data_IF_440784731498
#
_entry.id   IF_440784731498
#
_cell.length_a   1.000
_cell.length_b   1.000
_cell.length_c   1.000
_cell.angle_alpha   90.00
_cell.angle_beta   90.00
_cell.angle_gamma   90.00
#
_symmetry.space_group_name_H-M   'P 1'
#
loop_
_entity.id
_entity.type
_entity.pdbx_description
1 polymer ?
#
# COMPACT_ATOMS: atom_id res chain seq x y z
N UNK A 1 20.64 20.93 -26.74
CA UNK A 1 19.16 20.35 -27.36
C UNK A 1 19.56 18.65 -26.38
N UNK A 2 18.60 18.83 -25.41
CA UNK A 2 17.68 17.78 -24.27
C UNK A 2 16.57 18.16 -23.87
N UNK A 3 15.49 18.05 -24.53
CA UNK A 3 13.97 18.45 -24.26
C UNK A 3 13.57 17.18 -23.43
N UNK A 4 13.49 17.19 -21.86
CA UNK A 4 12.75 16.69 -21.05
C UNK A 4 11.42 16.48 -20.99
N UNK A 5 10.77 15.80 -21.24
CA UNK A 5 9.46 15.70 -22.30
C UNK A 5 8.49 15.76 -20.34
N UNK A 6 8.55 16.69 -20.16
CA UNK A 6 7.56 17.11 -18.61
C UNK A 6 6.04 17.32 -19.65
N UNK A 7 5.27 15.81 -19.16
CA UNK A 7 4.19 15.82 -19.51
C UNK A 7 3.20 16.50 -18.58
N UNK A 8 3.48 17.17 -18.38
CA UNK A 8 2.59 18.80 -18.18
C UNK A 8 1.17 18.87 -18.61
N UNK A 9 0.31 18.46 -17.84
CA UNK A 9 -1.45 18.36 -18.39
C UNK A 9 -1.26 20.09 -18.46
N UNK A 10 -1.90 19.95 -20.21
CA UNK A 10 -2.32 21.96 -20.43
C UNK A 10 -3.30 22.29 -19.94
N UNK A 11 -4.12 21.91 -18.47
CA UNK A 11 -5.05 22.61 -17.77
C UNK A 11 -4.31 22.53 -16.70
N UNK A 12 -4.16 24.30 -16.39
CA UNK A 12 -3.51 25.31 -15.51
C UNK A 12 -4.57 24.85 -14.24
N UNK A 13 -4.51 24.13 -13.58
CA UNK A 13 -5.24 23.16 -12.87
C UNK A 13 -4.07 22.25 -11.99
N UNK A 14 -4.13 22.44 -10.75
CA UNK A 14 -3.41 21.47 -10.07
C UNK A 14 -3.94 20.17 -9.86
N UNK A 15 -2.93 19.34 -10.79
CA UNK A 15 -3.37 17.77 -10.88
C UNK A 15 -3.85 16.98 -9.56
N UNK A 16 -4.39 16.56 -9.26
CA UNK A 16 -4.38 16.11 -7.81
C UNK A 16 -4.41 14.53 -7.69
N UNK A 17 -3.96 13.94 -8.53
CA UNK A 17 -4.35 12.28 -9.16
C UNK A 17 -2.57 12.15 -9.48
N UNK A 18 -2.26 10.66 -9.41
CA UNK A 18 -1.40 10.02 -10.28
C UNK A 18 -2.01 9.08 -11.76
N UNK A 19 -1.20 9.37 -12.12
CA UNK A 19 -0.59 9.02 -13.20
C UNK A 19 -0.41 7.46 -13.24
N UNK A 20 -0.90 5.95 -13.84
CA UNK A 20 -0.36 4.29 -13.90
C UNK A 20 1.38 4.85 -14.32
N UNK A 21 2.04 5.23 -14.50
CA UNK A 21 3.67 5.82 -15.06
C UNK A 21 4.07 6.26 -13.72
N UNK A 22 3.53 7.14 -13.37
CA UNK A 22 3.70 8.12 -11.86
C UNK A 22 3.62 7.07 -10.56
N UNK A 23 2.75 6.31 -10.40
CA UNK A 23 2.58 5.06 -9.86
C UNK A 23 3.96 4.09 -10.06
N UNK A 24 3.68 3.62 -11.03
CA UNK A 24 5.46 3.12 -11.28
C UNK A 24 6.12 3.32 -10.71
N UNK A 25 6.45 4.48 -11.25
CA UNK A 25 7.81 5.02 -10.83
C UNK A 25 7.70 5.71 -9.19
N UNK A 26 6.94 5.52 -8.69
CA UNK A 26 6.62 5.60 -6.81
C UNK A 26 7.17 4.27 -6.18
N UNK A 27 6.49 3.11 -6.97
CA UNK A 27 7.21 2.25 -6.32
C UNK A 27 8.02 1.92 -6.87
N UNK A 28 8.97 1.85 -7.72
CA UNK A 28 10.08 1.75 -8.42
C UNK A 28 11.36 2.42 -6.82
N UNK A 29 10.89 3.79 -6.82
CA UNK A 29 11.44 4.51 -5.92
C UNK A 29 11.92 4.14 -4.45
N UNK A 30 10.00 3.73 -4.22
CA UNK A 30 9.84 2.90 -2.74
C UNK A 30 10.94 1.60 -2.37
N UNK A 31 11.48 1.15 -3.57
CA UNK A 31 12.35 -0.31 -3.16
C UNK A 31 13.43 0.36 -2.62
N UNK A 32 14.04 1.40 -2.92
CA UNK A 32 15.67 1.89 -2.91
C UNK A 32 15.56 2.23 -0.94
N UNK A 33 14.51 2.35 -0.17
CA UNK A 33 14.91 2.48 1.00
C UNK A 33 15.23 1.54 1.82
N UNK A 34 15.78 1.99 2.65
CA UNK A 34 16.04 0.30 4.03
C UNK A 34 14.98 -0.08 3.90
N UNK A 35 14.03 0.20 3.82
CA UNK A 35 12.70 -1.05 4.22
C UNK A 35 12.06 -0.93 2.84
N UNK A 36 12.81 -1.15 1.91
CA UNK A 36 12.21 -1.05 0.57
C UNK A 36 11.37 -2.37 0.25
N UNK A 37 11.13 -3.26 0.52
CA UNK A 37 10.33 -4.15 0.82
C UNK A 37 9.21 -4.22 0.93
N UNK A 38 9.16 -3.90 2.22
CA UNK A 38 8.02 -3.13 2.98
C UNK A 38 6.81 -2.67 2.31
N UNK A 39 7.73 -0.78 2.71
CA UNK A 39 6.98 0.25 1.76
C UNK A 39 6.71 0.06 -0.21
N UNK A 40 7.27 -1.01 -0.68
CA UNK A 40 7.03 -1.39 -1.32
C UNK A 40 5.61 -2.26 -1.39
N UNK A 41 5.20 -2.95 -1.31
CA UNK A 41 4.49 -4.14 -0.61
C UNK A 41 3.19 -3.42 -0.11
N UNK A 42 3.68 -2.38 1.00
CA UNK A 42 2.07 -1.55 1.19
C UNK A 42 1.95 -0.74 -0.02
N UNK A 43 2.70 -0.28 -0.63
CA UNK A 43 1.86 0.67 -1.78
C UNK A 43 1.56 0.04 -2.49
N UNK A 44 1.95 -1.30 -2.86
CA UNK A 44 1.19 -1.50 -4.07
C UNK A 44 0.05 -2.27 -3.77
N UNK A 45 -0.62 -3.12 -2.52
CA UNK A 45 -1.69 -3.72 -1.92
C UNK A 45 -2.81 -2.37 -1.86
N UNK A 46 -1.86 -0.99 -1.19
CA UNK A 46 -2.61 -0.22 -0.85
C UNK A 46 -3.35 0.73 -2.41
N UNK A 47 -2.60 0.82 -3.22
CA UNK A 47 -2.87 1.43 -4.84
C UNK A 47 -3.96 0.61 -5.10
N UNK A 48 -3.66 -0.81 -4.89
CA UNK A 48 -4.90 -1.83 -5.88
C UNK A 48 -6.09 -1.69 -5.10
N UNK A 49 -6.19 -2.36 -3.87
CA UNK A 49 -7.26 -2.17 -2.81
C UNK A 49 -8.05 -0.78 -2.41
N UNK A 50 -7.35 -0.21 -2.99
CA UNK A 50 -7.77 1.32 -2.40
C UNK A 50 -7.95 1.70 -0.68
N UNK A 51 -6.85 0.72 -0.07
CA UNK A 51 -6.96 1.25 1.33
C UNK A 51 -6.36 2.36 1.55
N UNK A 52 -7.12 2.69 2.64
CA UNK A 52 -7.03 4.17 3.60
C UNK A 52 -5.51 3.79 4.53
N UNK A 53 -4.80 4.79 4.43
CA UNK A 53 -3.74 4.61 5.31
C UNK A 53 -3.92 4.17 7.10
N UNK A 54 -4.97 4.67 7.37
CA UNK A 54 -5.44 3.85 8.72
C UNK A 54 -5.91 2.30 8.79
N UNK A 55 -6.60 2.10 7.61
CA UNK A 55 -7.02 0.17 7.26
C UNK A 55 -5.66 -0.35 7.36
N UNK A 56 -4.72 0.39 6.25
CA UNK A 56 -3.86 -0.53 5.93
C UNK A 56 -2.50 -0.41 7.13
N UNK A 57 -2.67 0.30 7.94
CA UNK A 57 -1.33 -0.13 9.18
C UNK A 57 -2.33 -1.36 10.05
N UNK A 58 -3.68 -1.78 9.83
CA UNK A 58 -4.13 -1.95 10.82
C UNK A 58 -4.27 -3.84 10.39
N UNK A 59 -4.11 -4.22 8.71
CA UNK A 59 -4.18 -5.51 7.91
C UNK A 59 -3.10 -6.38 9.27
N UNK A 60 -4.08 -7.68 9.31
CA UNK A 60 -3.88 -8.98 9.86
C UNK A 60 -3.21 -9.60 9.25
N UNK A 61 -1.99 -10.75 9.62
CA UNK A 61 -2.11 -12.10 8.94
C UNK A 61 -2.99 -12.64 8.46
N UNK A 62 -4.41 -12.55 9.31
CA UNK A 62 -5.06 -13.71 9.12
C UNK A 62 -5.75 -12.74 8.25
N UNK A 63 -6.16 -12.15 7.76
CA UNK A 63 -6.81 -11.45 6.48
C UNK A 63 -6.39 -11.85 4.96
N UNK A 64 -5.49 -11.69 5.54
CA UNK A 64 -4.71 -12.59 3.88
C UNK A 64 -4.55 -14.43 3.62
N UNK A 65 -5.44 -14.65 2.82
CA UNK A 65 -5.11 -16.11 2.30
C UNK A 65 -3.75 -16.10 0.98
N UNK A 66 -2.87 -16.66 1.18
CA UNK A 66 -2.02 -16.91 -0.10
C UNK A 66 -2.24 -17.81 -0.88
N UNK A 67 -2.52 -18.57 -0.48
CA UNK A 67 -3.55 -20.28 -0.99
C UNK A 67 -4.03 -19.79 -1.77
N UNK A 68 -5.50 -19.66 -1.32
CA UNK A 68 -6.47 -18.83 -2.22
C UNK A 68 -6.54 -17.46 -3.49
N UNK A 69 -5.41 -17.19 -2.77
CA UNK A 69 -5.00 -15.34 -3.42
C UNK A 69 -5.95 -14.65 -3.12
N UNK A 70 -6.73 -14.34 -1.76
CA UNK A 70 -7.56 -13.50 -1.46
C UNK A 70 -7.17 -12.58 -0.32
N UNK A 71 -7.41 -11.95 -0.13
CA UNK A 71 -7.17 -10.63 0.81
C UNK A 71 -8.45 -10.16 1.53
N UNK A 72 -9.03 -9.64 2.97
CA UNK A 72 -9.87 -9.61 3.13
C UNK A 72 -9.34 -7.88 3.92
N UNK A 73 -10.68 -7.00 3.43
CA UNK A 73 -10.68 -5.46 3.39
C UNK A 73 -11.31 -5.33 4.37
N UNK A 74 -11.26 -5.24 5.99
CA UNK A 74 -11.37 -4.70 6.82
C UNK A 74 -11.67 -2.88 6.53
N UNK A 75 -12.61 -2.40 6.25
CA UNK A 75 -13.44 -1.38 6.05
C UNK A 75 -13.69 -0.60 7.48
N UNK A 76 -13.80 0.64 7.24
CA UNK A 76 -13.79 1.53 9.01
C UNK A 76 -15.06 2.49 8.21
N UNK A 77 -16.06 2.62 8.88
CA UNK A 77 -17.13 3.34 8.97
C UNK A 77 -18.06 3.30 8.24
N UNK A 78 -18.94 1.77 8.87
CA UNK A 78 -19.98 1.44 8.58
C UNK A 78 -19.28 1.39 6.54
N UNK A 79 -19.06 1.20 6.36
CA UNK A 79 -18.40 0.35 4.51
C UNK A 79 -18.18 -0.72 4.76
N UNK A 80 -18.92 -1.73 3.55
CA UNK A 80 -18.50 -2.98 3.51
C UNK A 80 -17.32 -3.47 3.02
N UNK A 81 -17.10 -4.21 4.46
CA UNK A 81 -15.84 -4.86 4.52
C UNK A 81 -15.91 -6.40 2.82
N UNK A 82 -15.09 -6.31 2.03
CA UNK A 82 -15.22 -7.17 0.60
C UNK A 82 -13.91 -8.34 0.76
N UNK A 83 -13.81 -9.21 0.70
CA UNK A 83 -13.06 -10.35 0.03
C UNK A 83 -12.33 -9.80 -1.01
N UNK A 84 -11.45 -9.53 -1.60
CA UNK A 84 -10.79 -8.69 -2.93
C UNK A 84 -9.49 -9.87 -3.20
N UNK A 85 -9.65 -10.21 -5.22
CA UNK A 85 -8.72 -11.55 -5.48
C UNK A 85 -7.04 -10.35 -5.52
N UNK A 86 -6.04 -11.55 -5.01
CA UNK A 86 -4.84 -10.83 -5.06
C UNK A 86 -4.40 -11.57 -6.40
N UNK A 87 -3.71 -9.94 -7.01
CA UNK A 87 -2.65 -10.59 -8.18
C UNK A 87 -1.17 -11.69 -7.84
N UNK A 88 -0.68 -11.85 -9.32
CA UNK A 88 0.71 -12.56 -8.85
C UNK A 88 1.56 -11.84 -9.16
N UNK A 89 1.60 -10.29 -8.98
CA UNK A 89 2.75 -9.42 -8.70
C UNK A 89 2.58 -8.71 -6.83
N UNK A 90 1.08 -8.81 -6.51
CA UNK A 90 1.23 -8.95 -5.17
C UNK A 90 1.66 -10.06 -4.31
N UNK A 91 1.42 -11.53 -4.81
CA UNK A 91 1.55 -12.38 -3.63
C UNK A 91 3.28 -12.69 -3.76
N UNK A 92 3.78 -12.02 -5.16
CA UNK A 92 5.41 -12.08 -5.41
C UNK A 92 5.83 -10.95 -3.72
N UNK A 93 5.36 -9.84 -3.69
CA UNK A 93 5.42 -8.78 -2.98
C UNK A 93 5.49 -8.93 -1.66
N UNK A 94 4.07 -9.57 -1.14
CA UNK A 94 3.93 -10.17 -0.31
C UNK A 94 4.59 -11.40 0.32
N UNK A 95 4.95 -11.89 -0.47
CA UNK A 95 6.20 -13.60 -0.13
C UNK A 95 7.39 -12.83 0.17
N UNK A 96 7.86 -11.52 -0.55
CA UNK A 96 9.38 -10.89 -0.14
C UNK A 96 9.17 -10.42 1.21
N UNK A 97 8.00 -9.39 1.29
CA UNK A 97 7.78 -9.03 3.07
C UNK A 97 7.96 -10.30 3.44
N UNK A 98 7.23 -11.17 3.62
CA UNK A 98 6.63 -12.22 4.68
C UNK A 98 8.20 -13.02 5.06
N UNK A 99 8.81 -13.07 4.18
CA UNK A 99 10.63 -13.51 4.24
C UNK A 99 11.66 -12.45 5.03
N UNK A 100 11.48 -11.05 4.87
CA UNK A 100 12.17 -10.47 5.83
C UNK A 100 11.60 -9.91 6.59
N UNK A 101 9.92 -9.87 7.01
CA UNK A 101 9.04 -9.71 8.49
C UNK A 101 9.79 -11.27 9.59
N UNK A 102 10.06 -12.20 8.67
CA UNK A 102 10.08 -13.37 9.64
C UNK A 102 9.30 -13.79 10.65
N UNK A 103 9.66 -14.23 11.59
CA UNK A 103 8.56 -15.03 12.65
C UNK A 103 8.14 -14.02 14.12
N UNK A 104 8.40 -12.84 13.43
CA UNK A 104 7.80 -11.30 14.17
C UNK A 104 6.38 -12.21 14.69
N UNK A 105 5.84 -12.12 16.11
CA UNK A 105 5.17 -12.43 17.13
C UNK A 105 3.76 -11.47 16.60
N UNK A 106 4.07 -10.12 15.87
CA UNK A 106 2.94 -8.97 15.88
C UNK A 106 1.54 -9.57 14.84
N UNK A 107 0.51 -9.26 15.44
CA UNK A 107 -0.75 -9.92 14.46
C UNK A 107 -0.73 -9.27 13.19
N UNK A 108 0.26 -7.79 13.22
CA UNK A 108 -0.07 -6.91 12.07
C UNK A 108 0.65 -7.55 10.79
N UNK A 109 0.24 -7.40 9.61
CA UNK A 109 0.81 -7.22 8.53
C UNK A 109 2.17 -6.76 8.63
N UNK A 110 1.79 -5.64 8.49
CA UNK A 110 3.30 -4.38 8.20
C UNK A 110 4.01 -4.79 10.06
N UNK A 111 4.65 -4.74 10.27
CA UNK A 111 5.36 -4.40 11.33
C UNK A 111 5.92 -2.69 11.52
N UNK A 112 5.59 -1.93 12.24
CA UNK A 112 5.63 -0.41 11.76
C UNK A 112 7.19 -0.52 12.46
N UNK A 113 7.84 0.60 11.45
CA UNK A 113 8.40 1.55 12.11
C UNK A 113 7.65 2.92 12.04
N UNK A 114 7.26 3.41 13.10
CA UNK A 114 6.07 4.29 12.98
C UNK A 114 6.72 5.85 12.59
N UNK A 115 6.25 5.68 11.44
CA UNK A 115 6.13 7.27 10.79
C UNK A 115 5.05 8.13 10.59
N UNK A 116 3.42 7.55 10.91
CA UNK A 116 2.35 8.21 11.06
C UNK A 116 1.77 7.57 12.38
N UNK A 117 2.00 7.74 13.45
CA UNK A 117 1.30 7.84 14.52
C UNK A 117 0.67 9.43 15.15
N UNK A 118 1.06 10.22 14.11
CA UNK A 118 0.21 11.66 14.21
C UNK A 118 -1.31 11.37 13.23
N UNK A 119 -2.37 12.22 13.67
CA UNK A 119 -3.18 12.29 12.88
C UNK A 119 -4.68 11.32 12.99
N UNK A 120 -4.69 10.11 14.12
CA UNK A 120 -5.89 9.76 14.16
C UNK A 120 -6.11 9.78 15.41
N UNK A 121 -6.49 11.17 15.74
CA UNK A 121 -7.33 11.91 16.45
C UNK A 121 -8.19 13.25 15.98
N UNK A 122 -8.39 13.16 14.81
CA UNK A 122 -9.63 13.84 14.26
C UNK A 122 -11.13 13.00 13.59
N UNK A 123 -11.35 13.15 14.13
CA UNK A 123 -13.29 12.18 13.94
C UNK A 123 -13.73 11.24 14.35
N UNK A 124 -13.60 11.13 15.31
CA UNK A 124 -14.64 11.15 16.10
C UNK A 124 -15.58 11.74 17.55
N UNK A 125 -16.16 12.94 16.90
CA UNK A 125 -17.24 13.06 17.61
C UNK A 125 -18.65 13.13 16.09
#
# INVERSE_FOLDING_TARGET
MRRTMLTVDESGLDRKFLTESEVRELLQAAKRNRHGTRDYCMLLIGYRHGYRVSELIDVRMSDIDLEAGRIFVRRSKGSLSTSQPLQGDEIRALRAWLRVRGSDPSPFLFVAICILRLDIEISSR
#
